data_IF_221630369123
#
_entry.id   IF_221630369123
#
_cell.length_a   1.000
_cell.length_b   1.000
_cell.length_c   1.000
_cell.angle_alpha   90.00
_cell.angle_beta   90.00
_cell.angle_gamma   90.00
#
_symmetry.space_group_name_H-M   'P 1'
#
loop_
_entity.id
_entity.type
_entity.pdbx_description
1 polymer ?
#
# COMPACT_ATOMS: atom_id res chain seq x y z
N UNK A 1 -6.40 5.57 -27.80
CA UNK A 1 -6.39 3.93 -27.74
C UNK A 1 -6.85 3.93 -26.50
N UNK A 2 -7.92 3.10 -26.20
CA UNK A 2 -8.64 3.22 -24.87
C UNK A 2 -7.50 2.02 -23.99
N UNK A 3 -6.68 2.25 -23.20
CA UNK A 3 -6.18 1.14 -22.23
C UNK A 3 -7.44 0.08 -21.89
N UNK A 4 -7.40 -1.02 -22.20
CA UNK A 4 -8.64 -2.04 -21.57
C UNK A 4 -8.06 -2.43 -20.61
N UNK A 5 -8.43 -1.65 -19.37
CA UNK A 5 -8.54 -1.94 -18.02
C UNK A 5 -8.82 -3.62 -18.06
N UNK A 6 -7.60 -4.20 -17.48
CA UNK A 6 -7.96 -5.84 -17.64
C UNK A 6 -8.36 -6.16 -16.01
N UNK A 7 -9.55 -5.95 -16.31
CA UNK A 7 -10.39 -6.16 -14.91
C UNK A 7 -10.14 -7.71 -14.53
N UNK A 8 -9.46 -8.02 -13.16
CA UNK A 8 -9.05 -9.34 -12.44
C UNK A 8 -10.26 -9.91 -12.69
N UNK A 9 -10.20 -11.66 -12.98
CA UNK A 9 -11.44 -12.69 -13.46
C UNK A 9 -11.53 -13.23 -11.39
N UNK A 10 -11.73 -12.02 -10.67
CA UNK A 10 -12.66 -12.37 -9.71
C UNK A 10 -14.15 -12.78 -9.57
N UNK A 11 -14.34 -14.42 -9.71
CA UNK A 11 -15.96 -14.45 -9.43
C UNK A 11 -16.52 -13.38 -8.58
N UNK A 12 -15.70 -12.52 -7.45
CA UNK A 12 -16.35 -11.48 -6.28
C UNK A 12 -16.56 -10.69 -7.30
N UNK A 13 -17.13 -9.75 -8.01
CA UNK A 13 -16.98 -8.63 -8.52
C UNK A 13 -16.86 -7.43 -7.18
N UNK A 14 -15.85 -6.57 -7.02
CA UNK A 14 -16.05 -5.58 -5.61
C UNK A 14 -15.07 -4.68 -6.93
N UNK A 15 -15.61 -3.16 -6.87
CA UNK A 15 -14.91 -2.28 -7.02
C UNK A 15 -14.15 -1.66 -6.98
N UNK A 16 -13.98 -1.51 -5.35
CA UNK A 16 -12.85 -1.40 -4.12
C UNK A 16 -11.78 -2.02 -3.89
N UNK A 17 -11.88 -3.14 -5.16
CA UNK A 17 -10.75 -4.87 -4.98
C UNK A 17 -9.77 -3.74 -4.98
N UNK A 18 -8.96 -3.36 -5.82
CA UNK A 18 -7.61 -3.15 -5.87
C UNK A 18 -7.53 -2.09 -5.03
N UNK A 19 -8.05 -1.21 -4.95
CA UNK A 19 -7.77 -0.30 -3.60
C UNK A 19 -7.25 -0.86 -2.28
N UNK A 20 -8.32 -1.17 -1.58
CA UNK A 20 -8.51 -2.69 -0.44
C UNK A 20 -7.40 -3.35 -0.74
N UNK A 21 -6.58 -4.03 -1.31
CA UNK A 21 -5.46 -4.67 -1.57
C UNK A 21 -4.57 -4.05 -1.92
N UNK A 22 -4.01 -2.62 -2.48
CA UNK A 22 -3.02 -1.84 -2.29
C UNK A 22 -2.92 -1.15 -1.23
N UNK A 23 -3.96 -0.61 -0.45
CA UNK A 23 -4.23 -0.46 0.33
C UNK A 23 -3.44 -1.22 2.03
N UNK A 24 -3.96 -2.77 1.65
CA UNK A 24 -3.41 -3.22 3.35
C UNK A 24 -1.88 -3.85 2.59
N UNK A 25 -1.60 -3.95 1.43
CA UNK A 25 0.07 -4.05 1.25
C UNK A 25 0.88 -2.49 1.54
N UNK A 26 0.37 -1.62 1.38
CA UNK A 26 0.87 -0.46 1.96
C UNK A 26 1.00 -0.33 3.60
N UNK A 27 0.11 -1.35 4.50
CA UNK A 27 0.02 -1.11 5.81
C UNK A 27 0.79 -1.83 6.36
N UNK A 28 0.56 -3.23 5.90
CA UNK A 28 1.72 -4.64 5.45
C UNK A 28 3.24 -4.01 5.15
N UNK A 29 3.48 -3.42 4.59
CA UNK A 29 5.03 -2.46 4.16
C UNK A 29 5.44 -1.90 5.49
N UNK A 30 4.79 -1.22 6.17
CA UNK A 30 5.27 -0.14 7.31
C UNK A 30 5.70 -1.21 8.43
N UNK A 31 5.39 -2.22 8.94
CA UNK A 31 5.98 -3.31 9.80
C UNK A 31 6.87 -3.83 9.74
N UNK A 32 6.87 -4.15 7.74
CA UNK A 32 7.28 -4.86 7.69
C UNK A 32 9.51 -4.36 7.18
N UNK A 33 9.04 -3.27 6.68
CA UNK A 33 10.28 -2.25 6.41
C UNK A 33 11.56 -2.18 8.24
N UNK A 34 10.53 -1.74 9.39
CA UNK A 34 11.43 -2.32 10.45
C UNK A 34 11.98 -3.59 10.53
N UNK A 35 11.84 -4.11 10.11
CA UNK A 35 12.88 -5.98 10.14
C UNK A 35 13.82 -5.29 8.99
N UNK A 36 13.44 -5.26 7.89
CA UNK A 36 14.71 -4.96 7.07
C UNK A 36 15.35 -3.62 7.56
N UNK A 37 14.92 -2.38 7.86
CA UNK A 37 15.93 -1.33 8.26
C UNK A 37 16.57 -1.96 9.94
N UNK A 38 16.02 -2.45 10.51
CA UNK A 38 17.13 -3.36 11.58
C UNK A 38 17.94 -4.39 11.35
N UNK A 39 17.43 -5.29 10.28
CA UNK A 39 19.09 -6.48 9.30
C UNK A 39 19.64 -5.26 8.77
N UNK A 40 19.63 -4.56 7.89
CA UNK A 40 20.52 -3.47 7.64
C UNK A 40 21.54 -2.19 8.46
N UNK A 41 20.95 -2.31 9.58
CA UNK A 41 21.39 -1.68 10.73
C UNK A 41 22.43 -2.66 11.10
N UNK A 42 22.40 -3.82 11.50
CA UNK A 42 23.27 -4.86 12.20
C UNK A 42 24.06 -4.87 11.21
N UNK A 43 23.89 -5.54 10.07
CA UNK A 43 25.10 -5.18 8.61
C UNK A 43 25.72 -4.56 8.86
N UNK A 44 25.20 -3.33 9.17
CA UNK A 44 26.45 -1.85 9.01
C UNK A 44 26.02 -1.09 7.78
N UNK A 45 24.67 -1.61 7.52
CA UNK A 45 24.83 -0.83 5.61
C UNK A 45 24.00 0.10 6.17
N UNK A 46 24.17 1.55 6.21
CA UNK A 46 23.44 2.51 6.70
C UNK A 46 22.82 2.85 5.51
N UNK A 47 23.35 2.95 3.95
CA UNK A 47 22.62 3.47 3.00
C UNK A 47 21.06 2.62 2.70
N UNK A 48 21.09 0.97 2.62
CA UNK A 48 20.12 0.42 2.48
C UNK A 48 18.99 0.83 3.59
N UNK A 49 19.43 0.52 5.49
CA UNK A 49 18.96 1.38 5.80
C UNK A 49 17.92 3.03 5.79
N UNK A 50 18.80 3.42 5.45
CA UNK A 50 18.28 5.08 4.70
C UNK A 50 17.08 4.76 4.00
N UNK A 51 17.75 3.93 2.65
CA UNK A 51 16.74 3.35 1.52
C UNK A 51 14.99 2.64 2.04
N UNK A 52 15.35 2.18 2.59
CA UNK A 52 14.23 1.35 3.47
C UNK A 52 13.12 1.85 4.60
N UNK A 53 13.61 3.11 5.21
CA UNK A 53 13.20 4.47 5.83
C UNK A 53 12.25 5.15 4.87
N UNK A 54 13.09 5.45 3.72
CA UNK A 54 11.82 6.21 2.92
C UNK A 54 10.54 5.46 1.93
N UNK A 55 10.59 4.11 1.98
CA UNK A 55 9.97 3.19 1.61
C UNK A 55 9.19 2.66 2.65
N UNK A 56 9.22 3.03 3.71
CA UNK A 56 8.62 3.10 4.85
C UNK A 56 7.59 4.07 5.43
N UNK A 57 8.08 5.32 4.81
CA UNK A 57 7.45 6.45 4.81
C UNK A 57 6.22 6.54 3.64
N UNK A 58 6.93 6.57 2.49
CA UNK A 58 5.87 6.66 1.47
C UNK A 58 4.84 5.44 1.58
N UNK A 59 5.11 3.93 2.37
CA UNK A 59 4.12 3.45 2.47
C UNK A 59 2.85 4.06 3.64
N UNK A 60 3.72 4.36 4.98
CA UNK A 60 2.56 5.64 5.49
C UNK A 60 1.74 6.20 4.94
N UNK A 61 2.17 7.26 3.77
CA UNK A 61 1.34 8.03 3.06
C UNK A 61 0.42 7.26 2.04
N UNK A 62 0.82 6.15 1.37
CA UNK A 62 -0.17 5.99 0.48
C UNK A 62 -1.28 5.16 1.42
N UNK A 63 -0.79 4.99 2.56
CA UNK A 63 -1.96 3.46 3.10
C UNK A 63 -3.20 5.28 4.04
N UNK A 64 -2.75 6.25 4.42
CA UNK A 64 -3.17 7.17 4.74
C UNK A 64 -4.16 7.94 3.80
N UNK A 65 -3.57 8.35 2.16
CA UNK A 65 -4.43 8.25 1.21
C UNK A 65 -5.16 7.35 0.96
N UNK A 66 -5.43 6.07 0.52
CA UNK A 66 -5.90 5.12 0.76
C UNK A 66 -6.79 4.52 0.98
N UNK A 67 -6.71 5.19 3.03
CA UNK A 67 -8.07 4.88 4.10
C UNK A 67 -8.85 6.34 3.41
N UNK A 68 -8.86 7.54 3.34
CA UNK A 68 -9.41 8.72 3.02
C UNK A 68 -10.74 8.27 1.67
N UNK A 69 -10.03 7.83 0.69
CA UNK A 69 -10.27 7.40 -0.57
C UNK A 69 -11.32 6.12 -0.69
N UNK A 70 -11.00 5.02 0.31
CA UNK A 70 -11.75 4.20 0.51
C UNK A 70 -12.97 4.58 1.35
N UNK A 71 -12.74 5.06 2.43
CA UNK A 71 -13.75 6.07 3.09
C UNK A 71 -15.24 6.86 2.28
N UNK A 72 -14.33 7.45 1.84
CA UNK A 72 -15.08 8.21 0.38
C UNK A 72 -16.13 7.50 -0.71
N UNK A 73 -15.52 6.83 -1.02
CA UNK A 73 -16.18 5.78 -2.09
C UNK A 73 -17.57 4.57 -1.06
N UNK A 74 -16.69 4.00 -0.59
CA UNK A 74 -18.08 3.43 0.72
C UNK A 74 -19.15 4.86 1.22
N UNK A 75 -19.07 5.89 1.30
CA UNK A 75 -20.19 6.54 1.85
C UNK A 75 -21.20 7.11 0.73
N UNK A 76 -20.38 6.97 -0.59
CA UNK A 76 -21.12 7.05 -1.86
C UNK A 76 -21.82 5.96 -2.06
N UNK A 77 -21.35 4.64 -2.09
CA UNK A 77 -22.39 3.68 -1.68
C UNK A 77 -23.40 3.42 -1.30
N UNK A 78 -23.65 3.78 -0.15
CA UNK A 78 -24.80 3.96 0.53
C UNK A 78 -25.57 4.98 0.62
N UNK A 79 -25.63 5.87 -0.45
CA UNK A 79 -26.79 6.40 -1.28
C UNK A 79 -26.97 5.91 -2.47
#
# INVERSE_FOLDING_TARGET
MATMVKEQMSPVKDKNYDLIRALQMSLENVYRMDTYIADAEQRGDSELANWFRMIQDNSRKAGDQGKQMLMSRMQQEKR
#
